data_IF_339635878496
#
_entry.id   IF_339635878496
#
_cell.length_a   1.000
_cell.length_b   1.000
_cell.length_c   1.000
_cell.angle_alpha   90.00
_cell.angle_beta   90.00
_cell.angle_gamma   90.00
#
_symmetry.space_group_name_H-M   'P 1'
#
loop_
_entity.id
_entity.type
_entity.pdbx_description
1 polymer ?
#
# COMPACT_ATOMS: atom_id res chain seq x y z
N UNK A 1 -11.32 8.58 -6.31
CA UNK A 1 -9.99 7.39 -6.27
C UNK A 1 -10.57 5.87 -6.28
N UNK A 2 -10.33 5.31 -7.19
CA UNK A 2 -11.06 4.04 -6.99
C UNK A 2 -9.89 2.86 -6.95
N UNK A 3 -10.62 1.67 -5.98
CA UNK A 3 -9.86 0.45 -5.43
C UNK A 3 -10.52 -0.04 -6.14
N UNK A 4 -9.52 -1.08 -7.00
CA UNK A 4 -9.85 -2.28 -7.65
C UNK A 4 -9.21 -3.00 -6.30
N UNK A 5 -10.04 -4.02 -5.58
CA UNK A 5 -10.26 -4.94 -4.44
C UNK A 5 -10.70 -6.62 -4.90
N UNK A 6 -9.33 -7.15 -4.73
CA UNK A 6 -10.05 -8.64 -5.13
C UNK A 6 -9.46 -9.42 -3.42
N UNK A 7 -10.05 -10.85 -3.02
CA UNK A 7 -9.38 -11.40 -2.13
C UNK A 7 -9.62 -12.94 -2.26
N UNK A 8 -8.40 -13.51 -2.04
CA UNK A 8 -8.97 -15.02 -2.20
C UNK A 8 -8.37 -15.69 -1.25
N UNK A 9 -8.60 -17.30 -1.66
CA UNK A 9 -8.03 -18.20 -0.19
C UNK A 9 -8.89 -18.22 1.06
N UNK A 10 -8.39 -18.73 1.88
CA UNK A 10 -9.89 -19.43 3.47
C UNK A 10 -9.87 -18.80 4.50
N UNK A 11 -8.87 -17.61 4.34
CA UNK A 11 -8.21 -17.09 5.76
C UNK A 11 -9.59 -15.96 5.74
N UNK A 12 -9.71 -15.48 6.81
CA UNK A 12 -10.84 -14.14 6.95
C UNK A 12 -10.17 -13.42 7.76
N UNK A 13 -9.79 -11.83 7.82
CA UNK A 13 -9.75 -10.76 8.39
C UNK A 13 -10.86 -10.77 9.34
N UNK A 14 -10.98 -9.93 10.51
CA UNK A 14 -11.87 -9.84 11.52
C UNK A 14 -12.12 -8.28 11.17
N UNK A 15 -12.64 -7.78 10.13
CA UNK A 15 -12.77 -6.58 9.67
C UNK A 15 -13.35 -6.01 8.35
N UNK A 16 -13.65 -4.96 7.88
CA UNK A 16 -14.24 -4.93 6.35
C UNK A 16 -12.97 -4.33 5.78
N UNK A 17 -12.49 -5.12 4.98
CA UNK A 17 -11.52 -4.95 4.30
C UNK A 17 -11.61 -4.00 3.32
N UNK A 18 -12.69 -4.13 2.61
CA UNK A 18 -12.45 -3.49 1.40
C UNK A 18 -12.59 -1.71 1.72
N UNK A 19 -13.34 -1.50 2.54
CA UNK A 19 -13.98 -0.04 2.96
C UNK A 19 -12.96 0.74 3.82
N UNK A 20 -12.39 -0.29 4.66
CA UNK A 20 -11.29 0.16 5.83
C UNK A 20 -10.40 0.58 4.41
N UNK A 21 -9.52 -0.12 3.48
CA UNK A 21 -9.10 0.00 2.47
C UNK A 21 -8.43 1.34 1.49
N UNK A 22 -10.05 1.37 1.28
CA UNK A 22 -10.54 2.33 0.13
C UNK A 22 -10.30 3.64 1.31
N UNK A 23 -10.50 3.67 2.75
CA UNK A 23 -10.69 4.77 3.57
C UNK A 23 -8.48 5.38 3.77
N UNK A 24 -8.25 4.11 3.79
CA UNK A 24 -6.68 4.38 4.16
C UNK A 24 -5.66 4.91 3.10
N UNK A 25 -6.26 4.11 1.89
CA UNK A 25 -5.73 4.48 0.55
C UNK A 25 -5.56 6.25 0.24
N UNK A 26 -7.32 6.95 0.55
CA UNK A 26 -7.79 7.87 0.33
C UNK A 26 -6.72 8.88 0.78
N UNK A 27 -6.87 8.60 2.48
CA UNK A 27 -6.27 9.02 3.66
C UNK A 27 -4.73 9.70 3.32
N UNK A 28 -3.58 8.23 2.38
CA UNK A 28 -2.52 8.59 2.62
C UNK A 28 -2.71 9.45 1.25
N UNK A 29 -3.28 8.85 0.50
CA UNK A 29 -3.10 10.69 -1.02
C UNK A 29 -2.63 11.84 -0.64
N UNK A 30 -3.99 12.37 0.11
CA UNK A 30 -4.43 12.97 0.39
C UNK A 30 -3.11 13.78 1.34
N UNK A 31 -2.66 12.93 2.22
CA UNK A 31 -1.31 13.15 3.09
C UNK A 31 -0.25 13.45 2.39
N UNK A 32 -0.22 12.88 1.92
CA UNK A 32 1.37 13.14 0.53
C UNK A 32 0.92 13.99 -0.54
N UNK A 33 -0.35 14.63 -0.76
CA UNK A 33 -0.86 15.86 -1.47
C UNK A 33 -0.82 15.63 -3.34
N UNK A 34 -1.51 14.53 -2.81
CA UNK A 34 -1.31 13.80 -4.90
C UNK A 34 -2.57 14.63 -5.17
N UNK A 35 -2.46 15.63 -6.14
CA UNK A 35 -3.29 16.11 -7.02
C UNK A 35 -4.48 15.71 -7.95
N UNK A 36 -4.00 14.34 -8.40
CA UNK A 36 -4.97 13.64 -9.29
C UNK A 36 -6.24 12.69 -8.80
N UNK A 37 -6.80 12.50 -9.49
CA UNK A 37 -7.78 11.16 -8.73
C UNK A 37 -6.97 9.99 -9.16
N UNK A 38 -6.69 8.98 -8.47
CA UNK A 38 -5.91 8.05 -8.24
C UNK A 38 -6.46 6.36 -8.81
N UNK A 39 -6.18 5.19 -9.16
CA UNK A 39 -6.90 4.13 -9.21
C UNK A 39 -5.60 3.24 -8.22
N UNK A 40 -5.79 2.25 -7.58
CA UNK A 40 -5.03 1.16 -6.75
C UNK A 40 -5.73 -0.24 -6.93
N UNK A 41 -4.83 -0.69 -7.37
CA UNK A 41 -5.39 -2.72 -6.91
C UNK A 41 -4.60 -2.94 -5.80
N UNK A 42 -5.82 -3.52 -5.44
CA UNK A 42 -5.48 -4.42 -4.04
C UNK A 42 -5.75 -6.23 -4.26
N UNK A 43 -4.99 -6.53 -3.71
CA UNK A 43 -4.91 -8.05 -3.42
C UNK A 43 -4.39 -8.72 -2.54
N UNK A 44 -5.59 -9.42 -1.58
CA UNK A 44 -5.59 -9.88 -0.37
C UNK A 44 -5.47 -11.60 -0.73
N UNK A 45 -4.37 -11.60 -0.16
CA UNK A 45 -4.39 -13.37 -0.49
C UNK A 45 -3.62 -13.58 0.74
N UNK A 46 -2.71 -15.38 1.10
CA UNK A 46 -2.27 -16.01 1.53
C UNK A 46 -0.60 -16.32 1.48
N UNK A 47 -0.49 -16.93 2.74
CA UNK A 47 1.43 -17.03 2.53
C UNK A 47 1.79 -17.71 0.87
N UNK A 48 1.25 -18.33 0.57
CA UNK A 48 1.41 -19.28 -0.25
C UNK A 48 1.57 -19.17 -1.83
N UNK A 49 0.52 -17.95 -1.84
CA UNK A 49 0.79 -17.18 -3.24
C UNK A 49 1.64 -16.27 -2.92
N UNK A 50 1.89 -15.07 -1.90
CA UNK A 50 2.75 -14.11 -1.99
C UNK A 50 4.25 -14.43 -1.91
N UNK A 51 4.34 -15.91 -1.82
CA UNK A 51 5.64 -16.24 -1.44
C UNK A 51 6.06 -16.86 -2.96
N UNK A 52 4.97 -16.80 -3.78
CA UNK A 52 5.52 -17.17 -5.17
C UNK A 52 5.90 -15.53 -5.93
N UNK A 53 5.28 -14.81 -5.66
CA UNK A 53 4.92 -13.37 -6.05
C UNK A 53 6.37 -12.86 -5.60
N UNK A 54 6.93 -13.07 -4.64
CA UNK A 54 8.05 -12.54 -4.09
C UNK A 54 9.49 -13.41 -4.64
N UNK A 55 8.90 -14.56 -4.68
CA UNK A 55 10.22 -15.31 -5.60
C UNK A 55 10.22 -15.04 -7.04
N UNK A 56 9.31 -14.85 -7.64
CA UNK A 56 9.08 -14.33 -9.29
C UNK A 56 9.84 -12.79 -9.16
N UNK A 57 9.00 -12.02 -8.61
CA UNK A 57 9.26 -10.61 -8.76
C UNK A 57 10.60 -9.94 -8.14
N UNK A 58 11.25 -10.56 -6.94
CA UNK A 58 12.15 -9.94 -6.15
C UNK A 58 13.41 -10.75 -5.82
N UNK A 59 13.06 -12.38 -6.17
CA UNK A 59 13.86 -13.37 -6.28
C UNK A 59 14.40 -13.45 -4.89
N UNK A 60 13.09 -13.67 -3.31
CA UNK A 60 13.12 -13.85 -2.61
C UNK A 60 12.42 -14.90 -2.08
N UNK A 61 12.76 -15.94 -2.08
CA UNK A 61 12.25 -17.24 -1.77
C UNK A 61 11.36 -17.41 -0.55
N UNK A 62 10.31 -17.10 -0.05
CA UNK A 62 9.58 -16.72 1.00
C UNK A 62 8.33 -16.16 1.24
N UNK A 63 7.73 -15.63 1.57
CA UNK A 63 6.82 -15.27 1.96
C UNK A 63 7.23 -13.84 2.88
N UNK A 64 6.14 -12.93 2.55
CA UNK A 64 6.07 -11.71 3.02
C UNK A 64 4.80 -10.98 3.45
N UNK A 65 4.82 -9.74 4.08
CA UNK A 65 3.51 -9.19 4.89
C UNK A 65 2.87 -8.36 3.63
N UNK A 66 3.68 -7.55 2.55
CA UNK A 66 3.42 -6.50 1.87
C UNK A 66 3.75 -6.88 0.52
N UNK A 67 3.01 -6.65 -0.74
CA UNK A 67 4.70 -6.20 -2.06
C UNK A 67 3.66 -5.28 -2.60
N UNK A 68 4.70 -4.66 -2.87
CA UNK A 68 4.24 -2.59 -3.26
C UNK A 68 4.78 -3.33 -5.09
N UNK A 69 3.88 -2.79 -6.19
CA UNK A 69 4.47 -2.58 -7.32
C UNK A 69 4.07 -1.02 -8.05
N UNK A 70 5.06 -0.60 -7.92
CA UNK A 70 4.97 0.97 -8.28
C UNK A 70 4.96 1.15 -9.69
N UNK A 71 3.60 1.27 -10.51
CA UNK A 71 3.51 1.86 -11.68
C UNK A 71 4.41 3.34 -12.66
N UNK A 72 4.93 4.41 -11.61
CA UNK A 72 5.65 5.13 -11.72
C UNK A 72 7.07 5.57 -11.41
N UNK A 73 7.73 6.19 -11.64
CA UNK A 73 9.37 6.35 -11.51
C UNK A 73 9.17 7.63 -10.96
N UNK A 74 9.06 8.06 -9.92
CA UNK A 74 9.47 9.42 -9.29
C UNK A 74 10.36 9.56 -8.90
N UNK A 75 10.97 11.11 -9.18
CA UNK A 75 12.35 12.21 -9.53
C UNK A 75 12.83 12.04 -8.31
N UNK A 76 11.64 12.51 -6.92
CA UNK A 76 11.77 12.53 -5.86
C UNK A 76 10.42 12.30 -5.08
N UNK A 77 10.47 11.45 -4.21
CA UNK A 77 9.29 11.21 -3.32
C UNK A 77 8.23 12.33 -3.56
N UNK A 78 7.00 11.81 -3.36
CA UNK A 78 5.79 13.11 -3.45
C UNK A 78 5.82 13.70 -4.15
N UNK A 79 6.47 13.96 -5.19
CA UNK A 79 6.51 15.26 -6.06
C UNK A 79 5.53 13.87 -7.56
N UNK A 80 4.28 15.58 -7.29
CA UNK A 80 3.92 14.98 -8.65
C UNK A 80 3.54 15.64 -10.34
N UNK A 81 3.87 16.91 -9.69
CA UNK A 81 4.30 18.48 -10.79
C UNK A 81 4.84 17.53 -12.76
N UNK A 82 5.70 16.41 -12.11
CA UNK A 82 6.28 15.62 -13.93
C UNK A 82 5.27 15.34 -14.01
N UNK A 83 4.20 14.81 -13.70
CA UNK A 83 3.19 13.61 -13.99
C UNK A 83 2.41 14.59 -15.02
N UNK A 84 2.31 15.84 -14.91
CA UNK A 84 1.46 16.71 -16.42
C UNK A 84 1.87 16.49 -17.74
N UNK A 85 2.91 16.12 -18.15
CA UNK A 85 3.64 15.14 -19.24
C UNK A 85 4.01 14.18 -19.19
N UNK A 86 3.36 13.26 -18.41
CA UNK A 86 3.12 11.68 -18.57
C UNK A 86 1.88 11.35 -18.89
N UNK A 87 1.50 11.49 -20.15
CA UNK A 87 -0.18 11.21 -20.96
C UNK A 87 -0.20 9.04 -19.98
N UNK A 88 0.79 8.40 -20.15
CA UNK A 88 0.86 6.75 -19.98
C UNK A 88 0.69 6.65 -18.54
N UNK A 89 1.37 7.83 -17.57
CA UNK A 89 0.81 7.22 -16.52
C UNK A 89 -0.87 6.95 -16.00
N UNK A 90 -1.84 7.89 -16.77
CA UNK A 90 -2.78 7.71 -16.99
C UNK A 90 -4.09 6.60 -17.95
N UNK A 91 -5.19 7.01 -16.81
CA UNK A 91 -6.01 5.21 -17.75
C UNK A 91 -6.52 6.10 -18.67
N UNK A 92 -6.32 5.67 -19.90
CA UNK A 92 -7.51 6.61 -20.76
C UNK A 92 -8.77 7.06 -20.86
N UNK A 93 -9.29 5.69 -20.53
CA UNK A 93 -10.67 5.29 -20.15
C UNK A 93 -11.38 6.46 -18.80
N UNK A 94 -10.63 6.31 -17.67
CA UNK A 94 -11.17 7.02 -16.44
C UNK A 94 -10.13 8.27 -16.14
N UNK A 95 -9.40 7.99 -16.94
CA UNK A 95 -8.40 9.85 -16.80
C UNK A 95 -7.84 9.70 -15.11
N UNK A 96 -7.72 8.60 -15.08
CA UNK A 96 -7.28 8.28 -13.35
C UNK A 96 -5.87 8.25 -13.17
N UNK A 97 -4.95 8.40 -12.53
CA UNK A 97 -3.46 8.38 -12.22
C UNK A 97 -3.48 6.54 -11.73
N UNK A 98 -2.70 5.77 -12.66
CA UNK A 98 -2.32 4.37 -12.23
C UNK A 98 -1.60 4.12 -11.27
N UNK A 99 -1.71 4.21 -10.23
CA UNK A 99 -0.39 4.19 -9.42
C UNK A 99 0.65 3.30 -8.97
N UNK A 100 -0.10 1.88 -8.69
CA UNK A 100 0.45 0.44 -8.93
C UNK A 100 -0.59 -0.53 -7.77
N UNK A 101 -0.32 -1.81 -7.56
CA UNK A 101 -0.50 -2.49 -7.09
C UNK A 101 0.01 -2.89 -5.95
N UNK A 102 -0.79 -3.62 -4.95
CA UNK A 102 -1.05 -4.13 -3.66
C UNK A 102 -1.05 -5.41 -2.84
N UNK A 103 -0.30 -5.72 -2.65
CA UNK A 103 -0.71 -7.56 -2.63
C UNK A 103 0.18 -7.49 -0.81
N UNK A 104 -1.26 -8.24 0.16
CA UNK A 104 -1.07 -8.25 1.11
C UNK A 104 -1.34 -9.83 2.20
N UNK A 105 -0.41 -10.56 2.76
CA UNK A 105 -0.97 -11.79 3.16
C UNK A 105 -1.61 -11.52 4.46
N UNK A 106 -2.76 -11.99 3.99
CA UNK A 106 -3.60 -12.23 5.46
C UNK A 106 -3.43 -12.77 6.78
N UNK A 107 -2.26 -13.94 6.22
CA UNK A 107 -2.10 -14.93 7.63
C UNK A 107 -0.99 -13.94 8.26
N UNK A 108 0.12 -13.27 7.44
CA UNK A 108 1.04 -12.28 8.17
C UNK A 108 0.16 -11.08 8.72
N UNK A 109 -0.65 -10.95 8.25
CA UNK A 109 -1.61 -9.19 9.24
C UNK A 109 -1.85 -10.31 10.60
N UNK A 110 -2.91 -11.19 10.62
CA UNK A 110 -3.18 -11.87 11.89
C UNK A 110 -1.95 -12.36 12.56
N UNK A 111 -0.60 -12.69 12.00
CA UNK A 111 0.43 -13.09 13.26
C UNK A 111 1.30 -11.76 13.30
N UNK A 112 1.46 -10.90 12.56
CA UNK A 112 2.32 -9.36 13.00
C UNK A 112 0.93 -8.63 14.46
N UNK A 113 -0.32 -8.45 14.09
CA UNK A 113 -0.66 -8.06 14.98
C UNK A 113 -0.54 -8.60 16.35
N UNK A 114 -0.51 -10.14 16.43
CA UNK A 114 -0.45 -10.71 17.48
C UNK A 114 1.06 -10.48 17.89
N UNK A 115 1.96 -10.73 17.06
CA UNK A 115 3.47 -10.33 17.56
C UNK A 115 3.53 -9.25 18.15
N UNK A 116 3.09 -7.91 17.72
CA UNK A 116 3.44 -6.29 17.64
C UNK A 116 2.61 -5.99 19.24
N UNK A 117 1.52 -7.30 19.55
CA UNK A 117 -0.02 -6.62 20.06
C UNK A 117 -0.77 -5.24 19.74
N UNK A 118 -1.27 -5.31 18.87
CA UNK A 118 -2.25 -4.50 18.48
C UNK A 118 -3.19 -5.04 17.24
N UNK A 119 -4.14 -4.44 17.43
CA UNK A 119 -5.68 -4.97 16.47
C UNK A 119 -5.04 -5.67 15.12
N UNK A 120 -5.74 -6.64 14.36
CA UNK A 120 -5.12 -6.42 13.00
C UNK A 120 -5.87 -5.67 12.50
N UNK A 121 -6.71 -5.23 12.82
CA UNK A 121 -7.45 -3.61 11.62
C UNK A 121 -6.05 -2.51 11.92
N UNK A 122 -5.40 -2.37 12.69
CA UNK A 122 -4.21 -1.41 12.88
C UNK A 122 -2.87 -1.88 12.04
N UNK A 123 -2.93 -2.68 12.09
CA UNK A 123 -1.44 -4.03 11.28
C UNK A 123 -2.11 -3.70 9.87
N UNK A 124 -3.01 -4.16 9.29
CA UNK A 124 -3.91 -4.21 7.87
C UNK A 124 -3.53 -2.92 7.31
N UNK A 125 -4.72 -1.75 8.46
CA UNK A 125 -4.11 -0.19 7.71
C UNK A 125 -2.86 0.41 7.81
N UNK A 126 -2.23 0.20 8.51
CA UNK A 126 -0.60 0.24 8.74
C UNK A 126 0.22 -0.14 7.04
N UNK A 127 0.00 -1.54 7.02
CA UNK A 127 0.03 -2.21 5.50
C UNK A 127 -0.10 -1.52 4.50
N UNK A 128 -1.27 -0.77 4.60
CA UNK A 128 -1.65 -0.58 3.23
C UNK A 128 -1.04 0.89 3.27
N UNK A 129 -0.81 1.66 4.47
CA UNK A 129 -0.23 3.20 4.09
C UNK A 129 1.31 2.93 3.81
N UNK A 130 2.16 2.17 4.75
CA UNK A 130 3.12 1.79 4.25
C UNK A 130 3.31 1.51 2.21
N UNK A 131 2.20 0.58 1.90
CA UNK A 131 2.40 0.34 0.34
C UNK A 131 2.16 1.64 -0.12
N UNK A 132 1.08 2.31 0.50
CA UNK A 132 0.59 3.57 -0.37
C UNK A 132 2.05 4.85 -0.57
N UNK A 133 2.70 4.71 0.17
CA UNK A 133 4.18 5.81 0.39
C UNK A 133 5.43 4.82 -0.69
N UNK A 134 5.24 3.78 -0.53
CA UNK A 134 6.29 3.15 -1.61
C UNK A 134 5.51 3.66 -3.08
N UNK A 135 4.23 3.88 -3.49
CA UNK A 135 3.93 3.85 -4.69
C UNK A 135 3.83 4.68 -5.58
N UNK A 136 4.49 6.08 -4.13
CA UNK A 136 3.98 7.45 -4.05
C UNK A 136 5.83 8.07 -4.28
N UNK A 137 6.56 6.87 -4.43
CA UNK A 137 8.05 7.25 -4.69
C UNK A 137 8.70 7.24 -3.20
N UNK A 138 8.10 6.59 -1.88
CA UNK A 138 8.98 6.88 -0.89
C UNK A 138 9.64 5.18 -0.84
N UNK A 139 11.04 5.39 -0.30
CA UNK A 139 11.93 3.95 -0.38
C UNK A 139 12.42 4.08 1.20
N UNK A 140 12.47 2.72 1.73
CA UNK A 140 12.84 2.35 2.97
C UNK A 140 14.17 1.91 3.24
N UNK A 141 15.45 1.73 1.66
CA UNK A 141 16.75 1.07 2.15
C UNK A 141 17.27 2.01 2.87
N UNK A 142 17.57 3.07 2.73
CA UNK A 142 18.27 3.87 3.67
C UNK A 142 17.90 4.50 5.21
N UNK A 143 19.00 4.81 6.06
CA UNK A 143 18.29 5.25 7.42
C UNK A 143 17.56 6.46 7.52
N UNK A 144 18.39 7.28 6.36
CA UNK A 144 17.20 8.66 6.33
C UNK A 144 15.71 8.30 5.43
N UNK A 145 15.95 7.59 4.70
CA UNK A 145 14.91 7.37 3.92
C UNK A 145 13.86 6.62 4.93
N UNK A 146 14.02 5.61 5.42
CA UNK A 146 13.30 4.89 6.59
C UNK A 146 12.89 6.11 7.65
N UNK A 147 13.53 6.58 8.10
CA UNK A 147 13.18 7.47 9.28
C UNK A 147 12.18 8.44 8.79
N UNK A 148 12.32 9.38 7.70
CA UNK A 148 11.23 9.51 6.94
C UNK A 148 9.55 9.12 6.62
N UNK A 149 10.14 7.81 6.26
CA UNK A 149 8.71 7.09 5.85
C UNK A 149 8.09 6.30 6.71
N UNK A 150 8.67 6.48 7.97
CA UNK A 150 8.48 5.94 9.54
C UNK A 150 7.56 6.90 9.76
N UNK A 151 8.10 8.33 9.91
CA UNK A 151 7.22 9.21 10.31
C UNK A 151 6.01 9.80 9.58
N UNK A 152 6.00 9.46 8.63
CA UNK A 152 5.17 9.66 7.69
C UNK A 152 3.91 8.45 7.53
N UNK A 153 4.36 7.27 8.04
CA UNK A 153 3.15 6.17 8.43
C UNK A 153 2.44 6.75 9.50
N UNK A 154 3.07 6.94 10.85
CA UNK A 154 2.82 7.56 12.02
C UNK A 154 1.64 8.60 12.02
N UNK A 155 2.09 9.79 10.97
CA UNK A 155 1.16 10.98 10.47
C UNK A 155 -0.08 10.38 10.03
N UNK A 156 0.19 9.32 9.22
CA UNK A 156 -1.12 8.91 8.38
C UNK A 156 -2.04 8.37 9.13
N UNK A 157 -1.59 7.27 10.19
CA UNK A 157 -2.55 6.62 11.00
C UNK A 157 -3.00 7.39 12.14
N UNK A 158 -2.35 8.49 12.32
CA UNK A 158 -2.93 9.45 13.31
C UNK A 158 -4.04 10.02 12.84
N UNK A 159 -4.16 10.48 11.37
CA UNK A 159 -5.19 10.92 10.94
C UNK A 159 -6.53 10.40 10.57
N UNK A 160 -5.95 8.60 10.83
CA UNK A 160 -7.28 7.50 10.65
C UNK A 160 -7.66 7.41 11.93
N UNK A 161 -6.94 7.83 12.90
CA UNK A 161 -7.68 7.64 14.13
C UNK A 161 -7.67 6.12 14.46
N UNK A 162 -6.75 5.40 13.89
CA UNK A 162 -7.00 3.96 14.46
C UNK A 162 -5.75 3.52 15.33
N UNK A 163 -6.22 3.91 16.59
CA UNK A 163 -5.03 3.12 18.18
C UNK A 163 -4.55 2.22 17.68
N UNK A 164 -3.41 1.71 18.76
CA UNK A 164 -3.03 0.59 18.92
C UNK A 164 -3.78 -0.30 20.03
#
# INVERSE_FOLDING_TARGET
MTLYFEEEGDVKLPLECEALAKRVVEEALDYVGCPYEAEVNLLLTENAQIHEMNKEFRGIDRATDVLSFPMIDYPEPGTFDFLEEQEDCFDPESGELTLGDIVISKEKVLAQAEEYGHSPMREYAFLIAHSVLHLTGYDYMEDEERQVMEQKQREIMERLDILR
#
